data_IF_896520634878
#
_entry.id   IF_896520634878
#
_cell.length_a   1.000
_cell.length_b   1.000
_cell.length_c   1.000
_cell.angle_alpha   90.00
_cell.angle_beta   90.00
_cell.angle_gamma   90.00
#
_symmetry.space_group_name_H-M   'P 1'
#
loop_
_entity.id
_entity.type
_entity.pdbx_description
1 polymer ?
#
# COMPACT_ATOMS: atom_id res chain seq x y z
N UNK A 1 -6.77 13.17 -14.68
CA UNK A 1 -5.06 13.83 -14.83
C UNK A 1 -4.34 12.45 -14.14
N UNK A 2 -4.16 11.58 -13.93
CA UNK A 2 -3.24 10.34 -13.19
C UNK A 2 -3.43 8.74 -14.18
N UNK A 3 -3.68 9.18 -15.07
CA UNK A 3 -2.80 8.14 -16.35
C UNK A 3 -1.76 7.76 -16.83
N UNK A 4 -0.92 8.69 -16.15
CA UNK A 4 0.37 8.63 -16.39
C UNK A 4 1.41 7.77 -15.81
N UNK A 5 1.30 6.73 -14.38
CA UNK A 5 1.83 6.54 -13.83
C UNK A 5 1.67 4.90 -13.99
N UNK A 6 0.66 4.54 -14.97
CA UNK A 6 0.41 2.99 -15.38
C UNK A 6 1.73 2.17 -15.96
N UNK A 7 2.27 3.38 -17.15
CA UNK A 7 3.05 2.68 -17.81
C UNK A 7 4.31 2.28 -17.80
N UNK A 8 4.76 2.54 -16.49
CA UNK A 8 6.12 2.05 -15.91
C UNK A 8 6.54 0.78 -15.94
N UNK A 9 5.22 0.48 -15.76
CA UNK A 9 5.72 -1.59 -14.80
C UNK A 9 5.90 -2.48 -15.39
N UNK A 10 4.91 -2.65 -16.76
CA UNK A 10 4.84 -3.90 -17.83
C UNK A 10 6.27 -4.46 -18.03
N UNK A 11 7.47 -4.25 -17.82
CA UNK A 11 8.61 -5.06 -18.03
C UNK A 11 8.41 -6.65 -17.55
N UNK A 12 7.70 -7.31 -18.43
CA UNK A 12 7.18 -8.45 -17.85
C UNK A 12 8.65 -9.72 -17.95
N UNK A 13 9.50 -9.09 -16.71
CA UNK A 13 10.79 -10.30 -16.51
C UNK A 13 10.46 -10.61 -15.05
N UNK A 14 9.07 -11.40 -14.53
CA UNK A 14 8.68 -12.09 -13.26
C UNK A 14 9.50 -11.69 -12.31
N UNK A 15 10.36 -10.54 -12.16
CA UNK A 15 11.58 -10.00 -11.36
C UNK A 15 10.51 -8.34 -10.75
N UNK A 16 10.05 -8.00 -9.55
CA UNK A 16 9.57 -6.52 -9.64
C UNK A 16 10.40 -5.65 -9.08
N UNK A 17 10.00 -4.15 -9.84
CA UNK A 17 10.99 -3.46 -10.22
C UNK A 17 11.46 -3.06 -8.80
N UNK A 18 12.48 -2.49 -8.62
CA UNK A 18 13.72 -1.56 -7.73
C UNK A 18 13.01 -0.73 -6.49
N UNK A 19 11.95 0.20 -7.17
CA UNK A 19 11.31 0.88 -6.90
C UNK A 19 10.16 0.28 -5.96
N UNK A 20 8.97 -0.69 -6.58
CA UNK A 20 8.51 -1.75 -5.24
C UNK A 20 9.29 -2.09 -4.57
N UNK A 21 10.13 -2.97 -4.46
CA UNK A 21 11.18 -3.73 -3.26
C UNK A 21 11.40 -2.26 -2.44
N UNK A 22 11.70 -1.51 -2.90
CA UNK A 22 11.66 -0.23 -1.58
C UNK A 22 10.56 0.11 -1.00
N UNK A 23 9.51 0.07 -1.76
CA UNK A 23 8.19 0.53 -1.00
C UNK A 23 7.82 -1.00 -0.33
N UNK A 24 8.15 -2.16 -0.67
CA UNK A 24 7.62 -3.52 0.47
C UNK A 24 9.19 -3.07 1.63
N UNK A 25 9.96 -2.72 1.00
CA UNK A 25 11.31 -2.52 2.15
C UNK A 25 10.96 -1.33 3.29
N UNK A 26 10.02 -0.19 2.89
CA UNK A 26 9.75 0.34 3.88
C UNK A 26 8.49 0.12 4.42
N UNK A 27 7.51 -0.30 3.81
CA UNK A 27 6.13 -1.32 4.72
C UNK A 27 6.55 -2.07 5.81
N UNK A 28 8.09 -2.36 5.80
CA UNK A 28 8.30 -3.77 6.71
C UNK A 28 9.14 -2.43 7.83
N UNK A 29 9.06 -1.68 7.96
CA UNK A 29 9.67 -0.47 9.17
C UNK A 29 8.67 -0.32 9.95
N UNK A 30 8.99 -0.53 11.13
CA UNK A 30 7.65 -0.31 12.62
C UNK A 30 7.67 1.36 12.71
N UNK A 31 6.78 1.97 12.05
CA UNK A 31 6.72 3.42 12.21
C UNK A 31 5.86 3.64 13.59
N UNK A 32 6.08 4.32 14.81
CA UNK A 32 5.44 4.19 15.74
C UNK A 32 4.42 5.34 15.58
N UNK A 33 4.47 6.30 14.83
CA UNK A 33 3.50 7.41 14.85
C UNK A 33 3.00 7.02 13.41
N UNK A 34 1.87 7.50 13.15
CA UNK A 34 1.49 7.24 11.61
C UNK A 34 1.89 8.83 10.99
N UNK A 35 2.12 10.40 11.22
CA UNK A 35 2.62 11.14 10.60
C UNK A 35 3.79 10.95 10.46
N UNK A 36 4.66 10.42 11.08
CA UNK A 36 6.19 10.50 10.85
C UNK A 36 5.97 9.27 9.46
N UNK A 37 5.73 8.05 9.13
CA UNK A 37 5.65 7.55 8.20
C UNK A 37 5.14 8.69 6.89
N UNK A 38 3.91 9.71 6.91
CA UNK A 38 3.54 10.19 6.21
C UNK A 38 4.38 10.93 5.96
N UNK A 39 5.55 11.74 6.11
CA UNK A 39 7.16 12.76 6.44
C UNK A 39 7.92 11.93 5.12
N UNK A 40 8.12 10.58 6.19
CA UNK A 40 9.19 9.64 5.34
C UNK A 40 8.70 9.31 4.01
N UNK A 41 7.86 8.83 4.06
CA UNK A 41 6.95 8.74 2.47
C UNK A 41 7.44 9.95 1.60
N UNK A 42 6.75 11.14 1.46
CA UNK A 42 6.97 11.68 0.84
C UNK A 42 8.80 12.86 0.76
N UNK A 43 9.59 12.35 1.86
CA UNK A 43 10.85 12.89 1.75
C UNK A 43 11.36 11.79 1.02
N UNK A 44 11.10 10.44 1.20
CA UNK A 44 11.96 9.08 0.23
C UNK A 44 11.72 9.01 -1.42
N UNK A 45 10.37 8.79 -1.64
CA UNK A 45 9.50 8.91 -2.59
C UNK A 45 8.95 9.63 -3.59
N UNK A 46 9.14 11.21 -3.23
CA UNK A 46 8.57 12.55 -2.99
C UNK A 46 7.19 12.18 -4.26
N UNK A 47 6.34 11.36 -2.89
CA UNK A 47 4.84 11.71 -3.18
C UNK A 47 4.41 11.93 -2.28
N UNK A 48 3.25 12.40 -2.62
CA UNK A 48 2.15 12.00 -1.09
C UNK A 48 1.18 10.74 -0.59
N UNK A 49 1.40 10.84 0.41
CA UNK A 49 0.68 9.90 1.26
C UNK A 49 -0.36 8.80 0.62
N UNK A 50 -1.27 9.92 0.36
CA UNK A 50 -2.39 9.33 -0.81
C UNK A 50 -2.17 8.84 -2.06
N UNK A 51 -1.10 9.37 -2.86
CA UNK A 51 -0.59 8.65 -3.95
C UNK A 51 -0.06 7.36 -3.87
N UNK A 52 1.12 7.58 -2.57
CA UNK A 52 1.92 6.40 -1.97
C UNK A 52 1.05 4.91 -2.05
N UNK A 53 -0.08 5.06 -1.18
CA UNK A 53 -1.22 4.42 -0.88
C UNK A 53 -1.75 3.87 -1.84
N UNK A 54 -1.82 4.45 -3.11
CA UNK A 54 -2.53 3.60 -4.15
C UNK A 54 -1.78 3.15 -5.20
N UNK A 55 -0.24 3.57 -4.98
CA UNK A 55 0.54 2.19 -5.67
C UNK A 55 1.05 1.56 -4.72
N UNK A 56 0.88 1.55 -3.52
CA UNK A 56 1.45 0.43 -2.49
C UNK A 56 -0.59 -0.82 -2.85
N UNK A 57 -1.49 -0.41 -3.10
CA UNK A 57 -2.26 -0.87 -3.30
C UNK A 57 -2.24 -1.66 -4.51
N UNK A 58 -2.20 -1.43 -5.17
CA UNK A 58 -1.66 -2.17 -6.93
C UNK A 58 -1.03 -3.14 -6.82
N UNK A 59 0.49 -2.77 -5.91
CA UNK A 59 1.52 -4.09 -5.69
C UNK A 59 1.12 -5.22 -5.37
N UNK A 60 0.31 -4.69 -3.63
CA UNK A 60 0.28 -5.81 -2.73
C UNK A 60 -1.06 -6.93 -3.94
N UNK A 61 -1.57 -6.19 -4.75
CA UNK A 61 -2.56 -7.16 -5.54
C UNK A 61 -1.36 -8.17 -6.56
N UNK A 62 -0.25 -7.73 -7.10
CA UNK A 62 0.77 -8.18 -8.11
C UNK A 62 1.14 -9.54 -7.77
N UNK A 63 1.21 -10.97 -8.19
CA UNK A 63 2.11 -12.00 -7.83
C UNK A 63 3.64 -11.88 -7.79
N UNK A 64 4.11 -10.90 -7.93
CA UNK A 64 5.20 -10.71 -8.21
C UNK A 64 5.91 -10.03 -6.69
N UNK A 65 4.52 -9.36 -6.17
CA UNK A 65 5.06 -8.88 -4.91
C UNK A 65 4.84 -9.90 -4.00
N UNK A 66 4.13 -11.23 -3.92
CA UNK A 66 3.92 -12.18 -3.27
C UNK A 66 5.00 -13.00 -3.46
N UNK A 67 5.81 -13.18 -4.40
CA UNK A 67 7.42 -13.63 -4.46
C UNK A 67 8.11 -13.14 -3.87
N UNK A 68 8.43 -12.10 -3.97
CA UNK A 68 9.16 -11.11 -3.03
C UNK A 68 9.44 -11.40 -1.39
N UNK A 69 7.77 -10.65 -1.01
CA UNK A 69 7.61 -10.93 0.39
C UNK A 69 6.25 -11.85 0.50
N UNK A 70 5.97 -13.15 0.97
CA UNK A 70 5.01 -13.55 0.91
C UNK A 70 4.05 -13.06 2.31
N UNK A 71 4.49 -13.34 3.48
CA UNK A 71 4.45 -12.71 4.33
C UNK A 71 4.08 -11.73 4.80
N UNK A 72 4.52 -9.79 4.25
CA UNK A 72 4.42 -9.22 4.03
C UNK A 72 3.50 -8.73 3.42
N UNK A 73 3.32 -9.06 2.33
CA UNK A 73 1.96 -8.72 1.51
C UNK A 73 0.49 -9.08 2.16
N UNK A 74 0.70 -10.39 2.40
CA UNK A 74 -0.68 -11.35 2.94
C UNK A 74 -1.19 -10.26 4.17
N UNK A 75 0.03 -9.86 4.96
CA UNK A 75 -0.50 -8.72 6.06
C UNK A 75 -1.00 -7.58 5.51
N UNK A 76 -0.73 -7.60 4.64
CA UNK A 76 -1.03 -5.52 4.15
C UNK A 76 -2.03 -5.65 3.58
N UNK A 77 -2.73 -6.77 3.13
CA UNK A 77 -4.01 -7.03 2.52
C UNK A 77 -4.77 -7.71 3.24
N UNK A 78 -4.89 -7.97 4.36
CA UNK A 78 -5.15 -8.40 5.77
C UNK A 78 -5.40 -7.24 6.02
N UNK A 79 -4.82 -6.42 6.47
CA UNK A 79 -5.05 -4.82 7.26
C UNK A 79 -5.90 -4.17 6.29
N UNK A 80 -6.18 -4.04 5.02
CA UNK A 80 -6.45 -3.41 4.24
C UNK A 80 -7.98 -3.94 4.11
N UNK A 81 -7.84 -4.96 4.35
CA UNK A 81 -9.79 -5.72 4.53
C UNK A 81 -10.27 -5.37 5.35
N UNK A 82 -9.21 -4.95 6.49
CA UNK A 82 -10.18 -5.06 8.25
C UNK A 82 -10.33 -3.28 7.52
N UNK A 83 -9.74 -2.58 7.40
CA UNK A 83 -10.03 -0.85 6.95
C UNK A 83 -11.13 -1.02 6.16
N UNK A 84 -11.07 -1.84 5.22
CA UNK A 84 -12.65 -1.18 4.29
C UNK A 84 -13.42 -2.05 4.86
N UNK A 85 -13.76 -3.26 5.71
CA UNK A 85 -14.96 -3.58 6.54
C UNK A 85 -15.14 -2.67 7.79
N UNK A 86 -14.04 -1.73 8.09
CA UNK A 86 -14.82 -0.99 8.83
C UNK A 86 -15.08 0.14 8.46
N UNK A 87 -15.04 0.84 7.38
CA UNK A 87 -15.80 1.48 6.83
C UNK A 87 -17.08 1.38 6.37
N UNK A 88 -17.12 0.43 5.61
CA UNK A 88 -18.33 -0.31 5.42
C UNK A 88 -19.34 -0.17 6.55
N UNK A 89 -19.15 -0.80 7.57
CA UNK A 89 -19.79 -1.20 8.61
C UNK A 89 -19.98 0.33 9.48
N UNK A 90 -19.02 1.19 9.10
CA UNK A 90 -19.70 2.68 9.09
C UNK A 90 -20.87 3.67 8.36
N UNK A 91 -20.61 3.11 7.53
CA UNK A 91 -21.35 3.74 6.27
C UNK A 91 -23.11 2.76 5.80
N UNK A 92 -23.38 1.73 6.58
CA UNK A 92 -24.05 0.70 6.60
C UNK A 92 -25.14 1.52 8.02
N UNK A 93 -24.60 2.62 9.02
CA UNK A 93 -25.48 3.42 10.05
C UNK A 93 -26.14 2.08 10.89
N UNK A 94 -25.00 1.13 11.64
CA UNK A 94 -24.95 1.00 12.89
C UNK A 94 -24.13 1.89 13.87
N UNK A 95 -25.36 3.05 14.09
CA UNK A 95 -24.97 4.02 15.00
C UNK A 95 -25.36 3.09 16.38
N UNK A 96 -24.48 1.90 17.03
CA UNK A 96 -25.15 2.19 18.26
C UNK A 96 -24.89 2.67 18.85
N UNK A 97 -25.67 3.45 19.21
CA UNK A 97 -27.10 4.31 20.17
C UNK A 97 -26.16 3.63 21.61
N UNK A 98 -25.86 4.28 22.52
CA UNK A 98 -24.93 4.04 24.05
C UNK A 98 -25.39 5.52 24.37
#
# INVERSE_FOLDING_TARGET
MNDAVRALSADNSGVLPERDQQVLEFERQWWKFAGAKEQAIREQFDMSATRYYQVLNALIDQPEALAFDPMLVKRLQRMRAARQRARSARRLGIELKN
#
